data_IF_851671509092
#
_entry.id   IF_851671509092
#
_cell.length_a   1.000
_cell.length_b   1.000
_cell.length_c   1.000
_cell.angle_alpha   90.00
_cell.angle_beta   90.00
_cell.angle_gamma   90.00
#
_symmetry.space_group_name_H-M   'P 1'
#
loop_
_entity.id
_entity.type
_entity.pdbx_description
1 polymer ?
#
# COMPACT_ATOMS: atom_id res chain seq x y z
N UNK A 1 -1.61 -13.57 -2.20
CA UNK A 1 -2.16 -12.54 -2.27
C UNK A 1 -3.82 -12.67 -2.41
N UNK A 2 -4.58 -11.66 -1.84
CA UNK A 2 -6.19 -12.10 -2.50
C UNK A 2 -6.65 -11.60 -3.45
N UNK A 3 -7.50 -12.61 -4.11
CA UNK A 3 -7.67 -11.33 -5.87
C UNK A 3 -9.08 -11.42 -5.88
N UNK A 4 -9.42 -10.02 -6.45
CA UNK A 4 -10.55 -9.48 -6.83
C UNK A 4 -11.46 -9.92 -8.26
N UNK A 5 -12.24 -9.80 -8.69
CA UNK A 5 -12.62 -9.98 -10.09
C UNK A 5 -13.66 -8.51 -9.99
N UNK A 6 -12.79 -7.26 -11.74
CA UNK A 6 -13.62 -6.40 -11.56
C UNK A 6 -14.06 -6.11 -12.89
N UNK A 7 -15.03 -5.92 -13.49
CA UNK A 7 -15.12 -5.72 -14.90
C UNK A 7 -14.69 -4.33 -15.41
N UNK A 8 -14.55 -4.67 -16.29
CA UNK A 8 -14.50 -2.95 -17.40
C UNK A 8 -14.31 -2.76 -18.56
N UNK A 9 -14.78 -1.78 -19.47
CA UNK A 9 -14.83 -1.44 -20.46
C UNK A 9 -14.12 -0.46 -21.32
N UNK A 10 -13.55 -0.58 -22.50
CA UNK A 10 -12.71 0.17 -23.01
C UNK A 10 -13.04 1.82 -23.08
N UNK A 11 -12.64 2.75 -23.08
CA UNK A 11 -12.97 4.37 -23.23
C UNK A 11 -12.10 4.45 -24.32
N UNK A 12 -13.77 4.71 -25.61
CA UNK A 12 -13.18 5.68 -26.39
C UNK A 12 -13.25 6.76 -26.58
N UNK A 13 -13.83 7.54 -25.54
CA UNK A 13 -13.87 8.88 -25.05
C UNK A 13 -12.67 9.36 -24.09
N UNK A 14 -12.06 10.17 -24.54
CA UNK A 14 -10.97 10.77 -23.72
C UNK A 14 -11.67 12.76 -23.23
N UNK A 15 -10.55 12.87 -22.10
CA UNK A 15 -10.94 14.47 -21.79
C UNK A 15 -11.39 14.70 -20.34
N UNK A 16 -11.65 16.16 -20.20
CA UNK A 16 -12.41 16.57 -18.79
C UNK A 16 -13.72 16.22 -18.69
N UNK A 17 -14.38 16.66 -20.16
CA UNK A 17 -15.89 16.61 -19.88
C UNK A 17 -16.21 14.80 -19.85
N UNK A 18 -15.72 14.39 -20.48
CA UNK A 18 -15.93 12.77 -20.59
C UNK A 18 -15.54 11.90 -19.41
N UNK A 19 -14.68 12.20 -18.78
CA UNK A 19 -14.46 12.06 -17.44
C UNK A 19 -15.47 12.47 -15.89
N UNK A 20 -15.59 13.57 -16.27
CA UNK A 20 -16.91 14.09 -15.18
C UNK A 20 -18.34 13.71 -15.80
N UNK A 21 -18.77 13.29 -16.67
CA UNK A 21 -20.20 12.36 -17.06
C UNK A 21 -19.51 11.10 -16.35
N UNK A 22 -18.66 10.43 -16.70
CA UNK A 22 -18.20 8.79 -16.52
C UNK A 22 -18.31 8.91 -14.33
N UNK A 23 -17.61 9.60 -14.03
CA UNK A 23 -18.43 9.63 -12.50
C UNK A 23 -19.60 10.58 -11.88
N UNK A 24 -20.19 11.17 -12.80
CA UNK A 24 -21.34 11.30 -12.23
C UNK A 24 -22.60 10.19 -12.12
N UNK A 25 -21.79 8.67 -13.20
CA UNK A 25 -23.12 7.89 -13.32
C UNK A 25 -22.11 6.68 -12.31
N UNK A 26 -21.13 7.25 -11.55
CA UNK A 26 -20.77 5.88 -10.76
C UNK A 26 -19.74 5.07 -11.21
N UNK A 27 -19.16 5.57 -12.84
CA UNK A 27 -17.75 4.55 -13.38
C UNK A 27 -16.91 5.64 -12.92
N UNK A 28 -15.44 4.93 -12.64
CA UNK A 28 -14.28 5.40 -12.65
C UNK A 28 -13.52 4.94 -13.64
N UNK A 29 -12.68 6.29 -13.88
CA UNK A 29 -11.93 6.56 -15.50
C UNK A 29 -10.72 5.58 -15.08
N UNK A 30 -9.44 4.28 -15.73
CA UNK A 30 -8.96 4.06 -15.21
C UNK A 30 -8.01 3.41 -16.31
N UNK A 31 -6.36 3.54 -15.82
CA UNK A 31 -5.88 3.05 -17.04
C UNK A 31 -4.84 2.08 -16.45
N UNK A 32 -4.67 0.70 -17.31
CA UNK A 32 -3.75 -0.28 -17.13
C UNK A 32 -2.34 0.21 -18.02
N UNK A 33 -1.34 -0.50 -17.41
CA UNK A 33 -0.32 -0.13 -18.33
C UNK A 33 0.69 -1.55 -17.38
N UNK A 34 2.13 -2.25 -18.51
CA UNK A 34 2.78 -2.56 -18.08
C UNK A 34 3.58 -3.74 -18.91
N UNK A 35 2.81 -4.59 -19.47
CA UNK A 35 3.54 -5.72 -20.21
C UNK A 35 3.82 -5.21 -21.85
N UNK A 36 2.79 -4.83 -22.27
CA UNK A 36 2.64 -4.29 -23.56
C UNK A 36 3.41 -3.71 -23.76
N UNK A 37 4.41 -3.33 -24.85
CA UNK A 37 5.33 -2.45 -24.97
C UNK A 37 5.05 -1.80 -26.31
N UNK A 38 4.28 -0.27 -26.86
CA UNK A 38 4.44 0.29 -27.81
C UNK A 38 5.11 0.70 -28.90
N UNK A 39 5.15 0.88 -30.02
CA UNK A 39 6.08 0.78 -31.38
C UNK A 39 7.28 1.58 -30.61
N UNK A 40 6.89 2.59 -29.58
CA UNK A 40 8.38 3.35 -29.42
C UNK A 40 8.92 2.77 -27.73
N UNK A 41 8.64 1.90 -27.74
CA UNK A 41 9.62 0.66 -26.95
C UNK A 41 8.84 1.38 -24.99
N UNK A 42 7.95 2.15 -25.05
CA UNK A 42 7.22 2.73 -23.86
C UNK A 42 6.14 1.81 -23.55
N UNK A 43 5.84 1.81 -22.67
CA UNK A 43 4.54 0.80 -21.67
C UNK A 43 3.20 1.09 -22.46
N UNK A 44 2.56 0.95 -23.19
CA UNK A 44 1.20 1.04 -23.90
C UNK A 44 0.51 0.66 -22.38
N UNK A 45 -0.32 2.11 -22.55
CA UNK A 45 -1.38 2.43 -21.73
C UNK A 45 -2.78 2.50 -22.05
N UNK A 46 -3.55 1.56 -22.29
CA UNK A 46 -4.95 1.86 -22.45
C UNK A 46 -5.92 2.14 -21.39
N UNK A 47 -6.94 3.02 -21.62
CA UNK A 47 -7.85 3.53 -20.72
C UNK A 47 -9.08 2.94 -20.80
N UNK A 48 -9.45 2.31 -19.23
CA UNK A 48 -10.85 2.10 -19.51
C UNK A 48 -12.04 2.37 -18.33
N UNK A 49 -13.07 2.28 -18.23
CA UNK A 49 -13.94 2.45 -16.85
C UNK A 49 -14.26 1.02 -16.42
N UNK A 50 -14.42 1.42 -14.96
CA UNK A 50 -14.54 0.12 -14.02
C UNK A 50 -15.95 0.80 -13.16
N UNK A 51 -16.68 0.26 -12.28
CA UNK A 51 -17.61 0.42 -11.35
C UNK A 51 -17.01 1.04 -10.15
N UNK A 52 -17.75 2.01 -9.56
CA UNK A 52 -16.77 2.15 -8.40
C UNK A 52 -17.44 1.53 -7.02
N UNK A 53 -18.38 0.52 -7.11
CA UNK A 53 -18.86 -0.17 -6.40
C UNK A 53 -17.94 -1.64 -6.74
N UNK A 54 -17.46 -2.12 -7.41
CA UNK A 54 -16.64 -3.23 -7.75
C UNK A 54 -15.21 -2.40 -7.00
N UNK A 55 -14.78 -1.88 -7.22
CA UNK A 55 -13.16 -1.44 -7.02
C UNK A 55 -13.83 -1.06 -5.51
N UNK A 56 -14.70 -0.84 -4.94
CA UNK A 56 -14.26 -0.24 -3.57
C UNK A 56 -14.16 -1.05 -2.61
N UNK A 57 -14.10 -2.47 -2.90
CA UNK A 57 -13.61 -3.21 -2.02
C UNK A 57 -11.95 -3.69 -2.03
N UNK A 58 -11.35 -3.49 -3.48
CA UNK A 58 -9.56 -3.15 -3.21
C UNK A 58 -9.32 -1.62 -3.09
N UNK A 59 -10.03 -0.85 -2.83
CA UNK A 59 -9.23 0.19 -2.88
C UNK A 59 -9.54 0.94 -0.94
N UNK A 60 -10.86 0.57 -0.73
CA UNK A 60 -10.82 1.01 1.00
C UNK A 60 -10.27 -0.29 1.76
N UNK A 61 -9.60 -0.88 1.29
CA UNK A 61 -9.27 -2.34 2.67
C UNK A 61 -7.76 -1.78 2.53
N UNK A 62 -6.79 -2.11 3.64
CA UNK A 62 -5.63 -2.00 3.64
C UNK A 62 -4.69 -3.21 2.75
N UNK A 63 -5.42 -4.09 2.70
CA UNK A 63 -5.03 -5.27 2.11
C UNK A 63 -4.54 -4.73 0.77
N UNK A 64 -3.06 -5.62 0.24
CA UNK A 64 -2.87 -5.59 -1.64
C UNK A 64 -3.28 -6.68 -2.27
N UNK A 65 -4.47 -6.34 -3.19
CA UNK A 65 -4.98 -7.09 -3.87
C UNK A 65 -4.64 -7.20 -5.48
N UNK A 66 -4.27 -8.29 -5.98
CA UNK A 66 -4.32 -9.22 -7.36
C UNK A 66 -6.35 -8.22 -7.52
N UNK A 67 -5.93 -7.80 -8.66
CA UNK A 67 -7.18 -7.64 -9.44
C UNK A 67 -6.94 -8.35 -10.89
N UNK A 68 -7.71 -8.57 -11.01
CA UNK A 68 -8.22 -9.73 -12.42
C UNK A 68 -9.09 -9.26 -13.03
N UNK A 69 -8.72 -8.21 -14.08
CA UNK A 69 -9.76 -7.20 -15.00
C UNK A 69 -10.52 -7.68 -15.72
N UNK A 70 -11.29 -7.64 -16.26
CA UNK A 70 -12.02 -8.30 -17.67
C UNK A 70 -12.66 -6.90 -18.33
N UNK A 71 -12.26 -6.71 -19.75
CA UNK A 71 -12.00 -5.74 -20.23
C UNK A 71 -12.06 -6.04 -21.46
N UNK A 72 -13.81 -5.93 -21.65
CA UNK A 72 -14.75 -6.20 -23.10
C UNK A 72 -14.10 -7.70 -23.25
N UNK A 73 -14.00 -8.60 -22.23
CA UNK A 73 -13.70 -9.84 -22.74
C UNK A 73 -11.86 -10.36 -22.86
N UNK A 74 -11.29 -9.44 -22.74
CA UNK A 74 -9.63 -9.65 -22.16
C UNK A 74 -9.85 -9.71 -21.19
N UNK A 75 -9.04 -10.79 -20.48
CA UNK A 75 -8.69 -10.66 -18.83
C UNK A 75 -6.93 -9.96 -18.84
N UNK A 76 -7.25 -9.64 -17.88
CA UNK A 76 -5.58 -9.04 -17.78
C UNK A 76 -5.55 -8.94 -15.72
N UNK A 77 -4.36 -9.97 -15.27
CA UNK A 77 -3.96 -9.75 -14.07
C UNK A 77 -3.35 -8.25 -13.67
N UNK A 78 -3.67 -7.38 -12.88
CA UNK A 78 -2.96 -5.62 -12.51
C UNK A 78 -3.11 -6.12 -10.80
N UNK A 79 -2.17 -5.25 -10.56
CA UNK A 79 -2.21 -4.51 -9.17
C UNK A 79 -2.57 -2.93 -9.59
N UNK A 80 -3.12 -2.39 -8.36
CA UNK A 80 -3.47 -1.07 -8.14
C UNK A 80 -2.41 -0.26 -8.02
N UNK A 81 -1.55 0.79 -8.34
CA UNK A 81 -0.27 1.44 -8.40
C UNK A 81 -0.65 3.13 -7.99
N UNK A 82 -1.26 3.41 -8.29
CA UNK A 82 -1.71 4.82 -7.71
C UNK A 82 -3.26 4.82 -7.80
N UNK A 83 -3.75 5.68 -6.84
CA UNK A 83 -5.18 5.85 -6.62
C UNK A 83 -5.02 7.54 -6.56
N UNK A 84 -6.32 8.12 -6.89
CA UNK A 84 -6.30 9.87 -7.17
C UNK A 84 -8.03 9.44 -6.16
N UNK A 85 -8.05 10.38 -4.87
CA UNK A 85 -8.87 10.79 -4.27
C UNK A 85 -9.26 12.53 -4.47
N UNK A 86 -10.54 12.49 -4.12
CA UNK A 86 -11.39 14.22 -4.07
C UNK A 86 -10.59 14.32 -2.84
N UNK A 87 -9.82 15.90 -2.78
CA UNK A 87 -9.42 16.41 -1.51
C UNK A 87 -10.59 16.32 -0.69
N UNK A 88 -11.79 16.60 -0.69
CA UNK A 88 -12.77 16.78 -0.13
C UNK A 88 -14.04 16.08 0.48
N UNK A 89 -13.95 14.97 -0.50
CA UNK A 89 -15.19 14.18 -0.56
C UNK A 89 -14.67 12.40 -0.63
N UNK A 90 -13.78 12.53 -0.60
CA UNK A 90 -12.96 11.10 -1.01
C UNK A 90 -13.11 10.26 -1.89
N UNK A 91 -13.84 11.03 -2.83
CA UNK A 91 -14.31 10.02 -3.86
C UNK A 91 -13.64 9.58 -4.77
N UNK A 92 -13.08 8.55 -5.35
CA UNK A 92 -12.20 7.74 -6.28
C UNK A 92 -12.17 8.72 -7.34
N UNK A 93 -11.55 9.17 -8.05
CA UNK A 93 -11.61 10.13 -9.21
C UNK A 93 -10.32 9.12 -10.39
N UNK A 94 -9.22 8.25 -10.16
CA UNK A 94 -8.94 7.57 -11.07
C UNK A 94 -8.08 6.42 -10.75
N UNK A 95 -7.89 5.55 -10.70
CA UNK A 95 -6.81 4.22 -10.07
C UNK A 95 -6.14 3.96 -12.04
N UNK A 96 -5.04 3.69 -10.99
CA UNK A 96 -3.53 3.41 -12.56
C UNK A 96 -3.45 1.68 -12.32
N UNK A 97 -3.66 0.51 -13.04
CA UNK A 97 -3.46 -0.63 -12.49
C UNK A 97 -1.98 -0.73 -13.04
N UNK A 98 -1.31 -1.12 -12.76
CA UNK A 98 0.04 -2.41 -13.38
C UNK A 98 -0.32 -3.61 -13.36
N UNK A 99 0.09 -4.01 -15.15
CA UNK A 99 -0.14 -5.41 -15.27
C UNK A 99 0.90 -6.59 -15.12
N UNK A 100 0.72 -7.05 -14.35
CA UNK A 100 1.47 -8.46 -13.45
C UNK A 100 1.72 -9.48 -14.07
N UNK A 101 2.85 -10.24 -14.21
CA UNK A 101 3.42 -11.59 -14.87
C UNK A 101 4.18 -12.30 -13.93
N UNK A 102 4.38 -13.27 -13.85
CA UNK A 102 4.54 -14.30 -13.19
C UNK A 102 6.40 -14.57 -12.90
N UNK A 103 6.95 -13.91 -13.79
CA UNK A 103 8.18 -13.98 -14.01
C UNK A 103 8.94 -12.23 -13.88
N UNK A 104 7.94 -11.10 -13.39
CA UNK A 104 8.54 -10.02 -13.78
C UNK A 104 8.62 -10.00 -11.95
N UNK A 105 9.49 -8.59 -11.36
CA UNK A 105 9.15 -8.72 -10.02
C UNK A 105 8.69 -7.69 -10.21
N UNK A 106 7.74 -7.06 -9.18
CA UNK A 106 6.86 -5.76 -9.17
C UNK A 106 7.33 -5.17 -7.56
N UNK A 107 7.13 -3.93 -7.91
CA UNK A 107 7.22 -2.63 -6.06
C UNK A 107 5.89 -2.75 -5.93
N UNK A 108 5.81 -2.74 -4.56
CA UNK A 108 4.64 -2.55 -4.06
C UNK A 108 4.52 -1.94 -2.50
N UNK A 109 3.90 -1.76 -2.07
CA UNK A 109 3.51 -1.14 -0.60
C UNK A 109 2.61 -2.31 0.40
N UNK A 110 3.24 -2.67 0.64
CA UNK A 110 2.65 -3.75 1.82
C UNK A 110 2.48 -3.07 3.01
N UNK A 111 1.25 -3.58 3.75
CA UNK A 111 1.01 -2.82 4.75
C UNK A 111 1.73 -3.47 6.30
N UNK A 112 1.86 -2.83 7.02
CA UNK A 112 2.83 -3.45 8.03
C UNK A 112 1.76 -3.56 9.19
N UNK A 113 1.78 -4.30 10.54
CA UNK A 113 1.66 -5.20 11.19
C UNK A 113 2.43 -5.19 12.26
N UNK A 114 1.84 -4.68 13.65
CA UNK A 114 2.96 -5.09 14.80
C UNK A 114 2.85 -5.77 15.80
N UNK A 115 3.24 -7.01 15.82
CA UNK A 115 2.96 -7.63 16.62
C UNK A 115 3.52 -7.86 18.24
N UNK A 116 3.23 -8.23 19.08
CA UNK A 116 3.37 -7.97 20.45
C UNK A 116 3.14 -7.22 21.35
N UNK A 117 3.76 -6.94 22.60
CA UNK A 117 3.49 -5.92 23.46
C UNK A 117 4.89 -5.16 23.66
N UNK A 118 5.10 -4.11 23.04
CA UNK A 118 6.65 -3.23 23.18
C UNK A 118 7.02 -3.26 24.78
N UNK A 119 8.00 -3.67 25.28
CA UNK A 119 8.75 -3.03 27.05
C UNK A 119 8.68 -2.30 26.89
N UNK A 120 8.87 -0.65 26.35
CA UNK A 120 8.47 0.44 26.57
C UNK A 120 7.43 0.94 26.44
N UNK A 121 6.11 0.25 26.38
CA UNK A 121 5.03 0.33 26.65
C UNK A 121 4.18 -0.18 27.90
N UNK A 122 5.41 -0.72 28.14
CA UNK A 122 5.02 -1.39 29.76
C UNK A 122 5.33 -0.57 30.85
N UNK A 123 6.33 0.31 30.28
CA UNK A 123 7.32 0.97 30.94
C UNK A 123 7.06 2.41 31.14
N UNK A 124 5.31 2.70 30.24
CA UNK A 124 4.27 3.77 30.23
C UNK A 124 5.01 4.52 28.93
N UNK A 125 5.42 4.35 28.29
CA UNK A 125 6.27 4.97 26.64
C UNK A 125 4.35 4.25 25.82
N UNK A 126 4.88 5.40 24.60
CA UNK A 126 3.84 5.48 23.88
C UNK A 126 4.19 4.84 22.20
N UNK A 127 3.83 3.49 21.86
CA UNK A 127 4.23 3.00 20.37
C UNK A 127 3.61 3.95 19.64
N UNK A 128 4.79 4.20 18.13
CA UNK A 128 4.15 5.61 17.55
C UNK A 128 4.67 4.66 16.41
N UNK A 129 3.76 4.17 15.13
CA UNK A 129 3.90 3.78 13.91
C UNK A 129 3.92 4.59 12.63
N UNK A 130 5.35 4.59 13.02
CA UNK A 130 5.83 6.15 11.46
C UNK A 130 5.25 5.74 10.09
N UNK A 131 5.61 4.76 9.69
CA UNK A 131 5.18 4.41 8.10
C UNK A 131 4.19 3.15 8.05
N UNK A 132 3.06 3.31 8.01
CA UNK A 132 2.50 2.21 7.66
C UNK A 132 2.24 0.81 6.28
N UNK A 133 3.09 1.39 5.39
CA UNK A 133 3.54 0.28 3.94
C UNK A 133 4.94 0.77 3.93
N UNK A 134 5.53 -0.21 3.26
CA UNK A 134 6.73 -0.19 2.98
C UNK A 134 6.85 -1.09 1.61
N UNK A 135 7.86 -0.47 0.67
CA UNK A 135 7.80 -0.87 -0.40
C UNK A 135 8.98 -1.94 -0.52
N UNK A 136 8.37 -3.00 -1.10
CA UNK A 136 9.13 -4.26 -1.29
C UNK A 136 9.08 -4.66 -3.00
N UNK A 137 10.12 -5.24 -3.07
CA UNK A 137 10.09 -5.84 -4.72
C UNK A 137 10.36 -7.03 -4.76
N UNK A 138 9.46 -7.82 -5.74
CA UNK A 138 9.29 -9.52 -5.74
C UNK A 138 8.26 -9.40 -6.77
N UNK A 139 8.50 -10.76 -7.48
CA UNK A 139 7.64 -11.27 -8.10
C UNK A 139 5.70 -11.84 -7.04
N UNK A 140 5.05 -11.94 -7.79
CA UNK A 140 3.87 -11.38 -7.16
C UNK A 140 3.10 -12.81 -5.99
N UNK A 141 3.65 -13.83 -6.78
CA UNK A 141 3.35 -14.95 -6.11
C UNK A 141 4.17 -14.98 -4.47
N UNK A 142 4.74 -14.35 -4.48
CA UNK A 142 6.25 -14.19 -3.37
C UNK A 142 5.71 -12.98 -1.76
N UNK A 143 4.49 -12.07 -2.98
CA UNK A 143 4.69 -10.88 -1.46
C UNK A 143 3.18 -11.44 -1.09
N UNK A 144 3.69 -11.59 0.54
CA UNK A 144 2.88 -11.55 1.67
C UNK A 144 1.70 -10.26 1.79
N UNK A 145 0.38 -10.88 2.54
CA UNK A 145 -0.75 -9.62 2.64
C UNK A 145 -0.07 -8.60 3.39
N UNK A 146 0.91 -9.02 4.83
CA UNK A 146 1.25 -7.62 5.53
C UNK A 146 2.73 -8.78 6.09
N UNK A 147 3.29 -7.23 6.23
CA UNK A 147 4.30 -7.80 7.24
C UNK A 147 4.29 -7.85 8.76
N UNK A 148 4.76 -8.48 9.08
CA UNK A 148 4.77 -8.76 10.81
C UNK A 148 5.89 -8.12 11.09
N UNK A 149 5.57 -7.04 12.41
CA UNK A 149 6.92 -6.77 12.62
C UNK A 149 6.74 -6.94 14.26
N UNK A 150 7.90 -7.83 14.86
CA UNK A 150 7.88 -7.93 16.57
C UNK A 150 8.36 -6.68 16.71
N UNK A 151 8.00 -6.41 18.14
CA UNK A 151 7.49 -5.17 18.66
C UNK A 151 7.78 -5.52 20.43
N UNK A 152 8.09 -6.38 20.54
CA UNK A 152 7.98 -7.35 21.89
C UNK A 152 9.46 -6.79 22.81
N UNK A 153 10.60 -6.71 22.00
CA UNK A 153 11.88 -6.34 22.73
C UNK A 153 12.03 -4.64 22.64
N UNK A 154 11.14 -3.61 22.14
CA UNK A 154 11.23 -2.68 21.59
C UNK A 154 11.03 -1.72 23.17
N UNK A 155 12.57 -0.99 23.51
CA UNK A 155 12.83 -0.50 24.55
C UNK A 155 12.04 1.21 24.21
N UNK A 156 11.72 1.43 25.39
CA UNK A 156 11.60 3.22 25.77
C UNK A 156 12.50 3.70 24.92
N UNK A 157 12.41 4.96 24.08
CA UNK A 157 13.10 5.61 23.58
C UNK A 157 13.49 4.98 22.31
N UNK A 158 13.42 3.93 22.25
CA UNK A 158 14.22 3.17 20.92
C UNK A 158 13.63 3.18 19.43
N UNK A 159 13.70 2.88 18.43
CA UNK A 159 12.88 2.78 16.63
C UNK A 159 13.38 1.72 16.54
N UNK A 160 12.75 1.01 15.77
CA UNK A 160 13.07 0.06 14.65
C UNK A 160 13.23 0.84 13.34
N UNK A 161 13.86 0.55 12.20
CA UNK A 161 14.36 1.19 11.26
C UNK A 161 14.00 0.24 10.06
N UNK A 162 13.90 0.21 8.78
CA UNK A 162 13.45 -0.40 7.82
C UNK A 162 14.58 -1.32 7.65
N UNK A 163 16.01 -0.74 8.14
CA UNK A 163 17.60 -1.53 7.57
C UNK A 163 17.79 -2.92 8.47
N UNK A 164 16.97 -2.76 9.24
CA UNK A 164 16.46 -3.64 10.65
C UNK A 164 15.73 -5.02 10.31
N UNK A 165 15.17 -5.05 9.46
CA UNK A 165 14.27 -5.96 9.08
C UNK A 165 14.56 -6.50 7.69
N UNK A 166 14.36 -7.76 7.59
CA UNK A 166 14.22 -9.10 7.11
C UNK A 166 13.77 -9.88 6.30
N UNK A 167 13.03 -9.81 5.26
CA UNK A 167 11.98 -10.86 5.02
C UNK A 167 12.31 -11.76 4.05
N UNK A 168 11.98 -13.15 4.09
CA UNK A 168 12.48 -14.08 3.40
C UNK A 168 11.67 -13.60 1.76
N UNK A 169 12.70 -13.54 0.90
CA UNK A 169 12.55 -14.01 -0.64
C UNK A 169 11.70 -12.29 -1.07
N UNK A 170 11.97 -11.41 -0.24
CA UNK A 170 11.70 -9.73 -0.46
C UNK A 170 12.63 -8.78 -0.25
N UNK A 171 12.51 -8.52 -1.73
CA UNK A 171 13.71 -7.00 -1.43
C UNK A 171 13.23 -5.87 -1.46
N UNK A 172 13.67 -5.44 0.15
CA UNK A 172 13.13 -3.83 0.40
C UNK A 172 13.47 -2.89 -0.20
N UNK A 173 12.68 -1.93 -1.33
CA UNK A 173 12.99 -0.84 -1.85
C UNK A 173 12.49 0.50 -0.93
N UNK A 174 12.10 0.58 0.22
CA UNK A 174 12.24 1.62 1.30
C UNK A 174 14.07 1.67 1.59
N UNK A 175 13.82 2.90 1.93
CA UNK A 175 15.34 3.44 2.75
C UNK A 175 15.17 3.07 3.86
N UNK A 176 17.05 1.96 4.23
CA UNK A 176 16.68 1.49 5.02
C UNK A 176 16.96 2.26 7.16
N UNK A 177 17.41 3.69 6.16
CA UNK A 177 17.28 4.65 7.38
C UNK A 177 15.87 5.02 8.00
N UNK A 178 14.89 4.44 7.04
CA UNK A 178 13.49 5.28 7.48
C UNK A 178 12.92 4.37 8.71
N UNK A 179 12.39 5.10 10.00
CA UNK A 179 11.72 4.76 10.64
C UNK A 179 10.60 3.90 10.81
N UNK A 180 10.48 2.89 11.11
CA UNK A 180 8.66 1.97 10.96
C UNK A 180 7.82 2.42 11.92
N UNK A 181 8.85 2.21 13.19
CA UNK A 181 7.59 2.45 14.59
C UNK A 181 9.08 2.63 15.48
N UNK A 182 8.66 3.14 16.96
CA UNK A 182 9.16 3.75 17.79
C UNK A 182 8.04 3.67 18.77
N UNK A 183 9.19 3.81 19.89
CA UNK A 183 8.68 4.18 21.77
C UNK A 183 8.86 5.48 22.13
N UNK A 184 7.88 6.41 21.92
CA UNK A 184 8.32 7.70 22.69
C UNK A 184 7.89 7.75 24.46
N UNK A 185 8.93 8.38 25.26
CA UNK A 185 8.42 8.94 26.24
C UNK A 185 7.20 9.64 26.42
N UNK A 186 6.34 9.12 27.19
CA UNK A 186 5.45 10.14 28.14
C UNK A 186 5.74 10.80 28.77
N UNK A 187 4.97 11.91 29.60
CA UNK A 187 5.45 12.70 30.96
C UNK A 187 5.39 11.79 31.93
N UNK A 188 4.61 10.99 31.90
CA UNK A 188 4.44 10.15 32.98
C UNK A 188 5.85 8.98 33.26
N UNK A 189 6.37 8.73 31.97
CA UNK A 189 7.23 8.03 32.28
C UNK A 189 8.86 8.53 31.98
N UNK A 190 8.80 10.13 31.90
CA UNK A 190 9.72 10.71 32.23
C UNK A 190 9.43 10.95 33.72
N UNK A 191 8.33 11.45 34.34
CA UNK A 191 8.36 11.46 35.50
C UNK A 191 9.09 10.77 36.61
N UNK A 192 8.49 9.25 36.19
CA UNK A 192 8.79 7.86 36.79
C UNK A 192 10.38 7.85 36.66
N UNK A 193 11.23 8.20 35.63
CA UNK A 193 12.53 7.79 35.22
C UNK A 193 13.55 8.96 36.34
N UNK A 194 12.97 10.56 36.45
CA UNK A 194 13.63 11.40 37.38
C UNK A 194 13.23 10.99 38.36
N UNK A 195 12.76 10.31 38.94
CA UNK A 195 11.77 10.10 40.57
C UNK A 195 13.20 8.96 40.95
N UNK A 196 13.10 7.71 39.78
CA UNK A 196 14.26 6.52 40.21
C UNK A 196 15.76 7.21 40.13
N UNK A 197 16.10 8.57 39.24
CA UNK A 197 17.18 9.04 39.54
C UNK A 197 17.87 9.74 41.03
N UNK A 198 16.60 9.82 41.62
CA UNK A 198 16.43 10.56 42.47
C UNK A 198 16.45 10.14 43.44
N UNK A 199 16.29 8.80 43.77
CA UNK A 199 16.37 8.02 44.55
C UNK A 199 17.81 6.90 44.73
N UNK A 200 18.54 6.95 44.13
CA UNK A 200 19.59 5.88 43.35
C UNK A 200 21.12 7.38 43.71
#
# INVERSE_FOLDING_TARGET
MKEINVKGQKRAATGKKASKELRKEGMVPCNIYGEKKGENGLPEAFAFTASFAELRKAVYTPDVYVVNLDIDGEAHKAVIKELQFHPTTDALLHADFYEVNETKPITIGIPVKLNGLAQGVRDGGKLNLSIRKINVTAPYKQIPEVLNIDVTNLQLGKAIKVGALSFEGLEIATSPEVVVCSVKATRASRSAAAAAEAEA
#
